data_IF_046491490898
#
_entry.id   IF_046491490898
#
_cell.length_a   1.000
_cell.length_b   1.000
_cell.length_c   1.000
_cell.angle_alpha   90.00
_cell.angle_beta   90.00
_cell.angle_gamma   90.00
#
_symmetry.space_group_name_H-M   'P 1'
#
loop_
_entity.id
_entity.type
_entity.pdbx_description
1 polymer ?
#
# COMPACT_ATOMS: atom_id res chain seq x y z
N UNK A 1 -53.82 6.54 -6.02
CA UNK A 1 -53.18 7.79 -6.57
C UNK A 1 -52.70 8.51 -5.73
N UNK A 2 -51.41 8.23 -5.09
CA UNK A 2 -50.41 8.75 -4.35
C UNK A 2 -49.74 9.65 -5.57
N UNK A 3 -49.51 11.25 -5.46
CA UNK A 3 -49.29 11.99 -6.62
C UNK A 3 -47.45 12.02 -5.80
N UNK A 4 -46.18 12.19 -6.93
CA UNK A 4 -45.13 11.93 -6.32
C UNK A 4 -45.26 13.84 -5.96
N UNK A 5 -44.18 14.03 -4.65
CA UNK A 5 -43.40 14.97 -4.41
C UNK A 5 -42.18 15.01 -5.06
N UNK A 6 -41.83 15.63 -6.13
CA UNK A 6 -40.49 15.84 -6.31
C UNK A 6 -40.16 16.72 -5.57
N UNK A 7 -38.56 15.89 -5.40
CA UNK A 7 -37.53 16.35 -4.05
C UNK A 7 -36.35 17.72 -4.89
N UNK A 8 -36.65 18.58 -4.83
CA UNK A 8 -35.78 19.20 -5.53
C UNK A 8 -34.71 19.35 -5.95
N UNK A 9 -34.24 19.05 -6.62
CA UNK A 9 -32.56 18.66 -6.60
C UNK A 9 -31.82 20.04 -6.76
N UNK A 10 -31.10 20.58 -5.68
CA UNK A 10 -30.09 21.56 -5.47
C UNK A 10 -28.96 20.87 -5.99
N UNK A 11 -28.60 21.00 -6.80
CA UNK A 11 -27.59 20.18 -7.28
C UNK A 11 -26.16 21.66 -6.75
N UNK A 12 -25.58 20.76 -5.52
CA UNK A 12 -25.08 21.90 -5.54
C UNK A 12 -23.52 21.76 -6.14
N UNK A 13 -23.56 21.96 -7.11
CA UNK A 13 -22.20 22.32 -8.11
C UNK A 13 -21.37 23.29 -7.38
N UNK A 14 -20.58 23.25 -6.96
CA UNK A 14 -19.79 23.39 -6.53
C UNK A 14 -18.28 22.71 -7.08
N UNK A 15 -17.99 23.55 -7.91
CA UNK A 15 -16.72 23.04 -9.02
C UNK A 15 -16.18 21.80 -8.31
N UNK A 16 -16.06 20.64 -8.73
CA UNK A 16 -15.51 19.38 -8.79
C UNK A 16 -14.02 19.68 -9.43
N UNK A 17 -12.44 19.67 -8.87
CA UNK A 17 -11.92 19.88 -9.63
C UNK A 17 -11.70 18.87 -11.20
N UNK A 18 -11.67 19.42 -12.31
CA UNK A 18 -11.78 19.08 -13.19
C UNK A 18 -10.72 17.81 -13.13
N UNK A 19 -10.70 16.47 -13.87
CA UNK A 19 -9.51 15.50 -13.63
C UNK A 19 -8.81 15.23 -13.98
N UNK A 20 -8.11 16.03 -14.86
CA UNK A 20 -6.81 16.46 -15.60
C UNK A 20 -6.11 17.63 -14.72
N UNK A 21 -6.47 18.31 -13.58
CA UNK A 21 -6.13 18.29 -12.39
C UNK A 21 -5.80 17.42 -11.55
N UNK A 22 -6.66 16.88 -11.34
CA UNK A 22 -6.51 15.39 -10.15
C UNK A 22 -5.77 14.77 -10.67
N UNK A 23 -5.60 14.14 -12.12
CA UNK A 23 -4.06 13.22 -12.46
C UNK A 23 -2.94 14.01 -12.74
N UNK A 24 -2.56 15.47 -12.67
CA UNK A 24 -1.62 16.33 -11.77
C UNK A 24 -1.47 16.60 -10.53
N UNK A 25 -1.90 16.40 -9.84
CA UNK A 25 -1.85 16.66 -8.10
C UNK A 25 -1.78 15.17 -7.75
N UNK A 26 -2.64 14.52 -7.96
CA UNK A 26 -2.24 12.65 -7.05
C UNK A 26 -1.50 12.14 -7.03
N UNK A 27 -0.31 11.96 -7.99
CA UNK A 27 0.96 11.49 -8.08
C UNK A 27 2.06 11.99 -7.57
N UNK A 28 1.77 13.70 -6.99
CA UNK A 28 2.52 14.44 -6.00
C UNK A 28 2.54 13.82 -4.45
N UNK A 29 0.59 13.74 -4.34
CA UNK A 29 0.91 13.00 -2.52
C UNK A 29 1.75 12.04 -2.32
N UNK A 30 1.89 12.02 -1.21
CA UNK A 30 2.27 10.88 0.10
C UNK A 30 0.90 9.50 -0.42
N UNK A 31 1.43 8.44 -0.10
CA UNK A 31 0.35 7.21 -0.11
C UNK A 31 -0.81 7.11 1.06
N UNK A 32 -0.86 7.89 1.89
CA UNK A 32 -2.01 8.30 3.01
C UNK A 32 -2.12 9.22 3.02
N UNK A 33 -1.85 9.90 2.28
CA UNK A 33 -2.91 11.14 1.44
C UNK A 33 -3.48 10.67 -0.15
N UNK A 34 -3.00 10.05 -0.28
CA UNK A 34 -3.72 9.64 -1.65
C UNK A 34 -5.19 8.79 -1.60
N UNK A 35 -4.46 7.81 -0.56
CA UNK A 35 -5.92 7.34 0.12
C UNK A 35 -7.12 7.81 0.76
N UNK A 36 -6.37 9.29 1.47
CA UNK A 36 -7.59 9.70 2.42
C UNK A 36 -8.75 10.54 1.22
N UNK A 37 -7.47 10.77 -0.19
CA UNK A 37 -8.78 11.37 -1.41
C UNK A 37 -10.03 10.81 -1.44
N UNK A 38 -9.70 9.17 -1.16
CA UNK A 38 -10.61 8.29 -1.20
C UNK A 38 -12.05 8.47 -0.64
N UNK A 39 -12.02 8.92 0.53
CA UNK A 39 -12.78 9.82 1.25
C UNK A 39 -13.81 10.70 0.98
N UNK A 40 -13.04 12.03 -0.14
CA UNK A 40 -13.76 13.17 0.16
C UNK A 40 -15.03 13.14 -0.59
N UNK A 41 -15.34 12.84 -2.17
CA UNK A 41 -15.79 12.42 -2.62
C UNK A 41 -15.90 11.39 -3.79
N UNK A 42 -17.02 10.90 -4.59
CA UNK A 42 -17.15 9.77 -6.15
C UNK A 42 -16.64 10.58 -6.69
N UNK A 43 -15.94 11.32 -7.07
CA UNK A 43 -15.36 11.53 -8.33
C UNK A 43 -13.78 11.11 -7.91
N UNK A 44 -13.16 11.53 -6.39
CA UNK A 44 -12.19 11.44 -5.98
C UNK A 44 -11.93 10.35 -5.50
N UNK A 45 -12.76 9.71 -5.23
CA UNK A 45 -12.39 8.15 -4.74
C UNK A 45 -12.63 7.17 -5.97
N UNK A 46 -13.24 7.40 -7.03
CA UNK A 46 -12.49 6.70 -8.51
C UNK A 46 -11.37 7.24 -8.88
N UNK A 47 -11.33 8.33 -8.83
CA UNK A 47 -9.51 8.53 -9.15
C UNK A 47 -8.62 8.30 -8.47
N UNK A 48 -8.78 8.21 -7.26
CA UNK A 48 -7.61 7.84 -6.45
C UNK A 48 -7.43 6.34 -6.26
N UNK A 49 -8.27 5.60 -6.68
CA UNK A 49 -8.44 3.68 -6.68
C UNK A 49 -7.43 3.76 -8.17
N UNK A 50 -6.84 4.91 -9.25
CA UNK A 50 -6.63 4.15 -9.93
C UNK A 50 -4.92 3.73 -9.56
N UNK A 51 -4.76 2.16 -9.96
CA UNK A 51 -3.48 1.74 -10.11
C UNK A 51 -2.24 2.52 -10.31
N UNK A 52 -2.13 3.36 -11.76
CA UNK A 52 -1.54 4.22 -12.02
C UNK A 52 -0.96 4.79 -11.08
N UNK A 53 -1.40 5.35 -10.33
CA UNK A 53 -1.20 6.73 -9.10
C UNK A 53 -0.18 5.73 -7.95
N UNK A 54 -0.78 4.85 -7.63
CA UNK A 54 -0.13 3.74 -6.64
C UNK A 54 1.48 3.24 -7.15
N UNK A 55 1.42 2.58 -8.38
CA UNK A 55 2.57 2.45 -9.22
C UNK A 55 3.53 3.52 -9.29
N UNK A 56 3.35 5.01 -9.34
CA UNK A 56 4.01 5.86 -9.58
C UNK A 56 4.23 6.35 -8.28
N UNK A 57 4.03 6.01 -7.48
CA UNK A 57 4.43 6.11 -5.72
C UNK A 57 5.07 4.83 -5.22
N UNK A 58 4.50 3.99 -5.81
CA UNK A 58 5.35 2.67 -5.13
C UNK A 58 7.16 2.85 -6.13
N UNK A 59 7.02 3.50 -7.25
CA UNK A 59 8.24 3.83 -8.07
C UNK A 59 9.13 4.81 -7.57
N UNK A 60 8.73 5.66 -7.26
CA UNK A 60 9.05 7.11 -6.48
C UNK A 60 9.84 6.82 -5.34
N UNK A 61 9.14 6.23 -4.41
CA UNK A 61 9.82 5.65 -3.23
C UNK A 61 10.67 4.25 -3.62
N UNK A 62 10.35 3.38 -4.10
CA UNK A 62 11.01 2.58 -4.51
C UNK A 62 11.17 2.17 -5.54
N UNK A 63 12.06 2.99 -5.92
CA UNK A 63 12.86 2.82 -7.94
C UNK A 63 13.49 1.64 -8.47
N UNK A 64 14.25 0.71 -7.12
CA UNK A 64 14.80 -0.32 -7.15
C UNK A 64 13.46 -2.01 -7.32
N UNK A 65 12.58 -1.18 -6.54
CA UNK A 65 12.32 -2.77 -5.97
C UNK A 65 10.41 -2.78 -6.92
N UNK A 66 10.67 -2.80 -8.29
CA UNK A 66 9.75 -3.39 -9.61
C UNK A 66 10.62 -4.05 -9.71
N UNK A 67 11.20 -5.32 -8.97
CA UNK A 67 11.34 -6.62 -8.92
C UNK A 67 10.15 -7.24 -9.20
N UNK A 68 10.22 -8.30 -10.11
CA UNK A 68 8.76 -9.29 -10.16
C UNK A 68 9.26 -10.16 -9.64
N UNK A 69 9.07 -10.50 -7.65
CA UNK A 69 9.58 -11.68 -7.13
C UNK A 69 7.95 -11.48 -5.98
N UNK A 70 7.01 -11.14 -6.57
CA UNK A 70 5.58 -11.57 -6.15
C UNK A 70 5.52 -12.85 -5.72
N UNK A 71 6.13 -13.96 -5.55
CA UNK A 71 5.67 -15.11 -5.57
C UNK A 71 6.90 -15.31 -4.18
N UNK A 72 8.06 -14.44 -4.08
CA UNK A 72 9.02 -14.51 -3.57
C UNK A 72 8.63 -13.80 -1.94
N UNK A 73 8.11 -12.86 -2.32
CA UNK A 73 7.55 -11.99 -1.14
C UNK A 73 6.25 -12.42 -0.42
N UNK A 74 5.31 -12.94 -1.74
CA UNK A 74 4.00 -14.10 -1.04
C UNK A 74 4.73 -15.03 -0.11
N UNK A 75 5.93 -15.45 0.28
CA UNK A 75 6.58 -16.58 1.04
C UNK A 75 6.72 -16.20 2.70
N UNK A 76 6.86 -14.51 2.29
CA UNK A 76 7.24 -14.06 3.33
C UNK A 76 5.87 -13.50 4.28
N UNK A 77 5.25 -13.14 3.52
CA UNK A 77 3.17 -12.52 4.20
C UNK A 77 2.76 -14.09 4.65
N UNK A 78 3.12 -15.33 4.25
CA UNK A 78 2.60 -16.16 4.31
C UNK A 78 3.17 -17.06 5.89
N UNK A 79 4.24 -16.47 6.18
CA UNK A 79 4.37 -17.27 7.38
C UNK A 79 4.83 -16.06 8.53
N UNK A 80 4.60 -14.76 8.11
CA UNK A 80 4.28 -13.47 9.02
C UNK A 80 2.81 -13.49 9.77
N UNK A 81 2.99 -13.24 11.10
CA UNK A 81 1.76 -13.05 11.80
C UNK A 81 1.59 -11.65 11.67
N UNK A 82 0.46 -10.81 10.98
CA UNK A 82 0.18 -9.82 11.24
C UNK A 82 -1.55 -9.55 12.47
N UNK A 83 -0.63 -9.44 13.59
CA UNK A 83 -1.57 -9.48 14.56
C UNK A 83 -2.10 -8.00 14.93
N UNK A 84 -0.98 -6.67 14.72
CA UNK A 84 -1.41 -5.37 14.65
C UNK A 84 -2.36 -4.89 13.28
N UNK A 85 -3.36 -4.36 13.37
CA UNK A 85 -4.17 -3.47 12.34
C UNK A 85 -4.44 -2.17 12.73
N UNK A 86 -4.09 -1.14 12.05
CA UNK A 86 -4.49 0.35 12.14
C UNK A 86 -4.54 0.98 10.79
N UNK A 87 -5.91 0.94 10.90
CA UNK A 87 -7.01 1.31 10.21
C UNK A 87 -7.01 3.16 10.01
N UNK A 88 -6.32 3.72 10.63
CA UNK A 88 -6.28 4.54 10.75
C UNK A 88 -5.01 5.29 9.61
N UNK A 89 -4.08 4.51 9.54
CA UNK A 89 -2.64 4.43 8.49
C UNK A 89 -2.59 3.57 7.39
N UNK A 90 -3.95 2.79 7.22
CA UNK A 90 -4.33 1.37 6.70
C UNK A 90 -3.18 0.93 6.04
N UNK A 91 -2.68 0.41 7.10
CA UNK A 91 -1.75 -0.53 7.56
C UNK A 91 -1.98 -2.05 8.57
N UNK A 92 -1.25 -3.09 8.13
CA UNK A 92 -1.23 -4.30 9.25
C UNK A 92 0.19 -4.47 9.29
N UNK A 93 0.74 -4.58 10.33
CA UNK A 93 1.92 -4.52 10.83
C UNK A 93 2.53 -6.25 10.97
N UNK A 94 3.57 -6.62 10.84
CA UNK A 94 4.24 -7.54 11.07
C UNK A 94 5.85 -7.17 12.20
N UNK A 95 6.09 -8.24 12.86
CA UNK A 95 7.56 -7.88 13.09
C UNK A 95 7.91 -9.89 13.13
N UNK A 96 9.21 -10.30 12.15
CA UNK A 96 9.29 -11.19 12.01
C UNK A 96 10.61 -11.52 12.13
N UNK A 97 11.45 -12.61 12.16
CA UNK A 97 12.91 -13.12 12.04
C UNK A 97 12.83 -13.85 10.74
N UNK A 98 12.86 -13.21 9.72
CA UNK A 98 13.48 -13.89 8.30
C UNK A 98 14.55 -15.08 8.54
N UNK A 99 14.17 -15.56 7.51
CA UNK A 99 15.80 -16.94 7.49
C UNK A 99 16.28 -16.45 6.40
N UNK A 100 17.38 -17.06 6.21
CA UNK A 100 18.31 -16.60 5.22
C UNK A 100 18.94 -18.03 4.68
N UNK A 101 19.02 -18.08 3.73
CA UNK A 101 19.82 -19.18 2.89
C UNK A 101 20.82 -19.85 3.59
N UNK A 102 21.11 -20.88 3.97
CA UNK A 102 21.96 -21.44 4.94
C UNK A 102 23.51 -21.05 3.64
N UNK A 103 23.74 -21.42 2.11
CA UNK A 103 24.48 -19.98 1.76
C UNK A 103 25.41 -19.08 2.20
N UNK A 104 24.29 -18.22 3.01
CA UNK A 104 24.94 -17.53 3.79
C UNK A 104 24.83 -17.63 5.34
N UNK A 105 25.75 -18.36 5.75
CA UNK A 105 25.66 -19.06 7.53
C UNK A 105 26.09 -17.90 8.69
N UNK A 106 26.33 -16.60 7.67
CA UNK A 106 27.08 -16.00 8.86
C UNK A 106 25.55 -14.79 9.08
N UNK A 107 24.52 -14.70 8.18
CA UNK A 107 23.42 -14.26 8.28
C UNK A 107 22.51 -14.46 8.89
N UNK A 108 22.36 -14.53 9.94
CA UNK A 108 21.11 -15.50 11.01
C UNK A 108 20.16 -14.82 11.72
N UNK A 109 19.10 -14.62 11.71
CA UNK A 109 17.54 -14.08 11.89
C UNK A 109 18.29 -12.46 12.49
N UNK A 110 18.01 -11.94 11.32
CA UNK A 110 17.55 -10.51 10.90
C UNK A 110 16.27 -10.71 10.98
N UNK A 111 15.38 -9.40 11.98
CA UNK A 111 14.39 -8.80 12.14
C UNK A 111 14.03 -7.94 11.10
N UNK A 112 13.02 -8.21 10.62
CA UNK A 112 12.34 -6.99 9.60
C UNK A 112 10.81 -6.75 10.37
N UNK A 113 10.49 -5.52 10.09
CA UNK A 113 9.49 -5.10 10.12
C UNK A 113 8.89 -4.95 8.52
N UNK A 114 7.30 -5.46 8.81
CA UNK A 114 6.82 -5.73 7.60
C UNK A 114 5.43 -5.03 7.91
N UNK A 115 4.83 -4.50 6.73
CA UNK A 115 3.58 -3.29 6.64
C UNK A 115 2.80 -3.97 5.53
N UNK A 116 1.53 -4.70 5.47
CA UNK A 116 0.66 -4.52 3.73
C UNK A 116 0.14 -2.97 4.64
N UNK A 117 0.01 -2.79 3.12
CA UNK A 117 -0.83 -1.55 2.82
C UNK A 117 -2.03 -1.45 2.32
N UNK A 118 -3.27 -1.37 2.49
CA UNK A 118 -4.36 -1.68 2.14
C UNK A 118 -5.44 -0.88 2.51
N UNK A 119 -6.60 -0.83 1.79
CA UNK A 119 -7.91 -0.42 1.68
C UNK A 119 -9.03 -1.39 2.05
N UNK A 120 -9.98 -0.52 2.79
CA UNK A 120 -10.81 -0.98 3.62
C UNK A 120 -12.03 -0.46 1.92
N UNK A 121 -12.97 -1.54 2.02
CA UNK A 121 -14.48 -1.19 1.49
C UNK A 121 -15.35 -0.91 1.98
N UNK A 122 -15.82 0.06 2.06
CA UNK A 122 -17.19 0.38 3.07
C UNK A 122 -18.27 -0.71 2.95
N UNK A 123 -18.37 -1.58 2.16
CA UNK A 123 -19.63 -2.26 2.50
C UNK A 123 -19.36 -4.10 3.06
N UNK A 124 -17.98 -4.58 2.87
CA UNK A 124 -17.29 -5.48 3.08
C UNK A 124 -16.19 -5.65 4.18
N UNK A 125 -16.49 -5.93 4.50
CA UNK A 125 -14.95 -6.32 5.87
C UNK A 125 -13.52 -7.20 5.41
N UNK A 126 -13.54 -6.31 4.04
CA UNK A 126 -12.53 -6.98 3.34
C UNK A 126 -11.78 -6.16 2.93
N UNK A 127 -10.28 -6.22 3.25
CA UNK A 127 -9.21 -5.35 2.65
C UNK A 127 -8.63 -5.91 1.17
N UNK A 128 -8.40 -4.84 0.44
CA UNK A 128 -7.48 -4.86 -0.76
C UNK A 128 -5.80 -4.31 -0.26
N UNK A 129 -5.36 -5.19 -0.10
CA UNK A 129 -3.50 -4.90 -0.37
C UNK A 129 -3.51 -4.90 -1.25
N UNK A 130 -2.77 -3.27 -1.52
CA UNK A 130 -1.74 -2.94 -2.64
C UNK A 130 -0.69 -2.70 -2.62
N UNK A 131 0.21 -2.70 -1.48
CA UNK A 131 1.25 -2.45 -1.32
C UNK A 131 1.98 -3.02 0.07
N UNK A 132 3.23 -3.23 -0.45
CA UNK A 132 3.91 -3.92 1.41
C UNK A 132 4.95 -3.12 1.15
N UNK A 133 5.64 -3.09 2.69
CA UNK A 133 6.86 -2.32 3.20
C UNK A 133 7.12 -3.36 3.85
N UNK A 134 8.78 -3.29 3.25
CA UNK A 134 9.93 -4.11 4.17
C UNK A 134 10.77 -3.35 5.13
N UNK A 135 11.04 -3.65 6.21
CA UNK A 135 12.51 -3.42 6.95
C UNK A 135 13.06 -3.46 7.82
N UNK A 136 14.16 -3.41 7.20
CA UNK A 136 15.41 -4.37 8.21
C UNK A 136 15.90 -3.73 8.85
N UNK A 137 15.14 -3.23 9.44
CA UNK A 137 15.34 -2.04 11.05
C UNK A 137 17.14 -1.56 11.48
N UNK A 138 17.80 -2.48 11.99
CA UNK A 138 18.57 -2.80 12.36
C UNK A 138 19.80 -3.14 11.55
N UNK A 139 19.63 -3.80 10.46
CA UNK A 139 20.38 -4.65 9.91
C UNK A 139 20.94 -3.79 8.25
N UNK A 140 19.70 -2.55 7.56
CA UNK A 140 20.37 -2.14 6.67
C UNK A 140 20.29 -0.66 6.79
N UNK A 141 21.27 -0.27 6.50
CA UNK A 141 21.40 1.55 6.35
C UNK A 141 21.16 2.26 4.79
N UNK A 142 21.05 1.41 3.99
CA UNK A 142 21.30 1.72 2.65
C UNK A 142 20.38 0.79 1.85
N UNK A 143 19.92 1.26 0.78
CA UNK A 143 18.99 0.68 -0.11
C UNK A 143 19.78 -0.26 -0.82
N UNK A 144 20.90 -0.51 -0.84
CA UNK A 144 21.96 -1.37 -1.39
C UNK A 144 22.02 -2.56 -0.57
N UNK A 145 22.12 -2.14 0.42
CA UNK A 145 21.80 -3.18 1.51
C UNK A 145 20.71 -3.76 1.96
N UNK A 146 19.51 -3.26 1.73
CA UNK A 146 18.01 -3.60 1.52
C UNK A 146 18.31 -5.34 0.65
N UNK A 147 18.62 -4.64 -0.78
CA UNK A 147 18.28 -5.27 -1.68
C UNK A 147 19.24 -6.46 -1.40
N UNK A 148 20.47 -6.43 -0.96
CA UNK A 148 21.77 -8.04 -0.57
C UNK A 148 20.77 -8.41 0.50
N UNK A 149 19.97 -8.36 1.14
CA UNK A 149 19.01 -8.98 2.05
C UNK A 149 18.26 -9.54 1.71
N UNK A 150 17.30 -9.07 1.04
CA UNK A 150 16.60 -10.06 0.25
C UNK A 150 16.95 -11.06 -0.74
N UNK A 151 18.06 -10.77 -1.64
CA UNK A 151 18.61 -11.80 -2.35
C UNK A 151 19.37 -12.67 -1.64
N UNK A 152 19.17 -12.88 -0.08
CA UNK A 152 19.89 -13.65 0.47
C UNK A 152 18.51 -14.37 1.19
N UNK A 153 17.76 -13.96 1.42
CA UNK A 153 16.27 -14.56 1.20
C UNK A 153 16.43 -16.15 1.62
N UNK A 154 15.58 -17.10 1.89
CA UNK A 154 15.36 -18.24 1.65
C UNK A 154 13.79 -18.12 1.55
N UNK A 155 13.65 -18.65 0.27
CA UNK A 155 12.27 -17.78 -0.15
C UNK A 155 11.65 -19.36 -0.90
N UNK A 156 12.01 -20.42 -0.51
CA UNK A 156 11.67 -21.54 -0.15
C UNK A 156 10.01 -21.71 1.02
#
# INVERSE_FOLDING_TARGET
MLQELSDSGSTFSGDMLPDEMLKAVFPLLEGTDLAACMSVCKQWHQMAQDDYFWKCLCAKRWPSTSRKDSNKVACIINKSIFDYIDRSSFRALAFDYLMFSPVYPFVAGIRAWISLLFMEHANENVFDVFGIEIDFCDAANSEDEVLWLLDMLDWK
#
